data_IF_556999513177
#
_entry.id   IF_556999513177
#
_cell.length_a   1.000
_cell.length_b   1.000
_cell.length_c   1.000
_cell.angle_alpha   90.00
_cell.angle_beta   90.00
_cell.angle_gamma   90.00
#
_symmetry.space_group_name_H-M   'P 1'
#
loop_
_entity.id
_entity.type
_entity.pdbx_description
1 polymer ?
#
# COMPACT_ATOMS: atom_id res chain seq x y z
N UNK A 1 -1.39 -2.96 8.75
CA UNK A 1 -0.59 -3.36 7.87
C UNK A 1 0.93 -2.31 7.50
N UNK A 2 2.21 -2.95 7.56
CA UNK A 2 3.26 -2.38 7.75
C UNK A 2 3.56 -2.71 6.28
N UNK A 3 5.10 -1.75 5.55
CA UNK A 3 5.55 -2.27 4.83
C UNK A 3 6.98 -3.01 5.04
N UNK A 4 7.61 -4.18 4.47
CA UNK A 4 8.69 -4.22 4.27
C UNK A 4 9.19 -4.97 2.99
N UNK A 5 10.34 -3.82 2.57
CA UNK A 5 11.85 -4.24 1.63
C UNK A 5 12.66 -4.63 2.01
N UNK A 6 13.08 -5.53 3.12
CA UNK A 6 14.27 -6.00 3.83
C UNK A 6 14.08 -6.60 4.70
N UNK A 7 14.78 -7.88 5.51
CA UNK A 7 15.05 -8.03 6.40
C UNK A 7 15.28 -7.09 7.74
N UNK A 8 16.04 -6.49 7.55
CA UNK A 8 15.93 -4.66 8.35
C UNK A 8 14.41 -4.03 8.70
N UNK A 9 13.54 -4.09 7.94
CA UNK A 9 12.32 -3.38 7.56
C UNK A 9 11.53 -4.89 8.48
N UNK A 10 11.51 -5.68 7.83
CA UNK A 10 10.54 -6.53 8.66
C UNK A 10 10.51 -6.50 10.17
N UNK A 11 11.79 -6.25 10.45
CA UNK A 11 11.87 -6.66 12.08
C UNK A 11 11.81 -5.29 12.46
N UNK A 12 11.35 -4.44 11.69
CA UNK A 12 10.94 -2.87 12.25
C UNK A 12 9.83 -2.78 12.66
N UNK A 13 8.85 -3.48 11.50
CA UNK A 13 7.51 -3.72 11.28
C UNK A 13 6.74 -4.45 12.48
N UNK A 14 7.31 -5.50 13.02
CA UNK A 14 6.78 -6.54 13.57
C UNK A 14 7.02 -5.80 15.14
N UNK A 15 8.66 -5.37 15.18
CA UNK A 15 8.84 -4.49 16.58
C UNK A 15 8.01 -3.31 16.84
N UNK A 16 7.45 -2.71 15.47
CA UNK A 16 6.56 -1.58 15.69
C UNK A 16 4.54 -1.66 15.94
N UNK A 17 4.92 -3.17 15.99
CA UNK A 17 3.63 -3.88 16.48
C UNK A 17 2.53 -4.21 15.20
N UNK A 18 2.82 -4.19 14.24
CA UNK A 18 2.06 -4.58 13.05
C UNK A 18 1.61 -5.88 12.83
N UNK A 19 0.25 -5.86 12.37
CA UNK A 19 -1.01 -7.27 12.75
C UNK A 19 -0.62 -7.79 11.14
N UNK A 20 -0.06 -7.22 10.21
CA UNK A 20 0.37 -7.56 9.14
C UNK A 20 1.83 -7.16 8.17
N UNK A 21 2.58 -7.80 7.73
CA UNK A 21 3.15 -6.97 6.65
C UNK A 21 3.08 -7.25 5.48
N UNK A 22 3.22 -6.54 4.23
CA UNK A 22 3.59 -7.12 3.10
C UNK A 22 4.53 -6.34 2.48
N UNK A 23 5.20 -7.49 1.44
CA UNK A 23 6.47 -7.51 0.62
C UNK A 23 6.37 -7.65 -0.49
N UNK A 24 7.68 -7.55 -1.37
CA UNK A 24 7.19 -8.12 -2.72
C UNK A 24 8.84 -8.99 -2.67
N UNK A 25 8.81 -10.13 -3.38
CA UNK A 25 9.41 -10.95 -4.58
C UNK A 25 9.89 -10.54 -5.74
N UNK A 26 11.58 -10.36 -6.21
CA UNK A 26 12.22 -10.28 -7.19
C UNK A 26 11.26 -8.71 -8.25
N UNK A 27 10.97 -8.90 -9.17
CA UNK A 27 10.58 -7.99 -10.37
C UNK A 27 8.83 -7.78 -10.15
N UNK A 28 7.90 -9.04 -9.89
CA UNK A 28 6.58 -8.92 -10.27
C UNK A 28 5.79 -8.11 -8.96
N UNK A 29 6.19 -7.07 -9.00
CA UNK A 29 5.75 -6.09 -7.80
C UNK A 29 5.78 -4.53 -7.95
N UNK A 30 4.84 -3.77 -7.51
CA UNK A 30 5.62 -2.26 -7.93
C UNK A 30 6.57 -1.38 -7.70
N UNK A 31 7.17 -2.20 -7.08
CA UNK A 31 8.74 -1.90 -6.52
C UNK A 31 9.54 -2.74 -6.94
N UNK A 32 9.50 -2.94 -8.21
CA UNK A 32 10.72 -4.50 -8.76
C UNK A 32 11.99 -3.59 -9.13
N UNK A 33 11.91 -1.78 -8.84
CA UNK A 33 13.11 -1.08 -8.80
C UNK A 33 13.82 -0.75 -7.87
N UNK A 34 12.98 -1.06 -6.81
CA UNK A 34 13.70 -0.64 -5.19
C UNK A 34 15.04 -1.86 -5.21
N UNK A 35 16.35 -1.32 -4.66
CA UNK A 35 17.61 -1.85 -4.34
C UNK A 35 17.32 -2.91 -3.43
N UNK A 36 16.19 -2.98 -2.62
CA UNK A 36 16.08 -3.96 -1.50
C UNK A 36 15.15 -4.90 -2.41
N UNK A 37 15.05 -6.09 -2.59
CA UNK A 37 13.59 -6.87 -2.89
C UNK A 37 14.12 -8.18 -2.50
N UNK A 38 13.14 -8.94 -1.54
CA UNK A 38 13.11 -10.27 -1.19
C UNK A 38 13.51 -11.47 -2.50
N UNK A 39 14.16 -12.42 -2.44
CA UNK A 39 14.65 -13.86 -3.35
C UNK A 39 13.16 -14.05 -2.58
N UNK A 40 12.93 -15.39 -3.77
CA UNK A 40 11.91 -16.73 -3.35
C UNK A 40 12.02 -17.49 -2.52
N UNK A 41 13.32 -17.90 -2.23
CA UNK A 41 14.02 -18.54 -1.10
C UNK A 41 14.04 -17.75 0.57
N UNK A 42 13.95 -16.27 0.56
CA UNK A 42 13.53 -15.68 1.59
C UNK A 42 12.23 -15.79 1.84
N UNK A 43 11.24 -16.68 1.49
CA UNK A 43 9.30 -16.82 1.36
C UNK A 43 9.49 -17.32 2.95
N UNK A 44 10.06 -18.62 3.44
CA UNK A 44 9.98 -19.36 4.29
C UNK A 44 10.16 -18.43 6.04
N UNK A 45 10.92 -17.65 5.42
CA UNK A 45 11.86 -17.16 7.31
C UNK A 45 10.96 -16.27 7.01
N UNK A 46 10.31 -14.91 5.86
CA UNK A 46 9.61 -13.71 6.12
C UNK A 46 8.35 -14.08 6.84
N UNK A 47 7.59 -15.19 6.29
CA UNK A 47 6.74 -15.48 6.76
C UNK A 47 6.37 -16.61 8.11
N UNK A 48 7.61 -17.51 8.34
CA UNK A 48 7.82 -17.78 9.87
C UNK A 48 8.18 -16.45 11.07
N UNK A 49 9.04 -15.37 10.24
CA UNK A 49 9.41 -14.48 11.50
C UNK A 49 7.74 -13.50 11.43
N UNK A 50 7.00 -13.43 10.28
CA UNK A 50 6.15 -12.59 10.49
C UNK A 50 5.13 -13.38 11.65
N UNK A 51 4.63 -14.40 11.22
CA UNK A 51 4.19 -15.33 12.37
C UNK A 51 4.12 -16.03 13.75
N UNK A 52 5.53 -16.02 14.25
CA UNK A 52 6.25 -16.05 15.79
C UNK A 52 5.87 -14.80 16.35
N UNK A 53 5.32 -13.89 16.03
CA UNK A 53 4.83 -12.66 16.26
C UNK A 53 3.13 -12.39 16.30
N UNK A 54 2.45 -13.16 15.79
CA UNK A 54 1.12 -13.36 15.56
C UNK A 54 0.87 -12.47 14.29
N UNK A 55 1.62 -11.94 13.45
CA UNK A 55 1.35 -10.95 12.05
C UNK A 55 1.22 -11.64 10.93
N UNK A 56 0.60 -11.27 9.92
CA UNK A 56 0.35 -12.08 9.03
C UNK A 56 0.91 -11.61 7.93
N UNK A 57 1.47 -12.23 6.77
CA UNK A 57 2.60 -12.06 5.64
C UNK A 57 1.69 -12.22 4.42
N UNK A 58 1.91 -11.00 3.55
CA UNK A 58 1.33 -10.51 2.36
C UNK A 58 2.34 -10.46 1.48
N UNK A 59 1.90 -11.56 0.18
CA UNK A 59 3.29 -10.96 -0.85
C UNK A 59 1.81 -10.09 -1.89
N UNK A 60 3.35 -9.18 -2.57
CA UNK A 60 2.57 -8.16 -2.92
C UNK A 60 2.86 -9.15 -4.93
N UNK A 61 1.56 -8.80 -5.70
CA UNK A 61 1.70 -9.32 -7.27
C UNK A 61 1.04 -8.53 -7.93
N UNK A 62 1.15 -7.27 -7.97
CA UNK A 62 0.49 -6.33 -8.05
C UNK A 62 0.60 -5.35 -9.16
N UNK A 63 1.38 -6.10 -9.79
CA UNK A 63 1.91 -5.51 -11.48
C UNK A 63 0.73 -6.15 -12.62
N UNK A 64 0.90 -5.32 -13.85
CA UNK A 64 -0.18 -5.56 -15.45
C UNK A 64 1.10 -6.36 -15.67
N UNK A 65 0.62 -8.16 -15.76
CA UNK A 65 1.35 -9.27 -16.01
C UNK A 65 1.37 -9.38 -17.73
N UNK A 66 2.54 -10.02 -18.49
CA UNK A 66 2.23 -10.67 -19.88
C UNK A 66 2.03 -11.87 -19.82
N UNK A 67 1.67 -12.36 -20.97
CA UNK A 67 1.17 -13.75 -21.14
C UNK A 67 2.80 -14.77 -21.05
N UNK A 68 4.08 -13.94 -21.86
CA UNK A 68 5.04 -15.01 -21.37
C UNK A 68 5.68 -14.81 -19.46
N UNK A 69 4.96 -14.10 -18.91
CA UNK A 69 5.14 -13.88 -17.28
C UNK A 69 3.98 -15.01 -16.40
N UNK A 70 3.44 -15.83 -17.57
CA UNK A 70 1.82 -16.13 -16.71
C UNK A 70 2.38 -17.50 -15.67
N UNK A 71 3.55 -18.19 -16.53
CA UNK A 71 4.00 -19.29 -15.77
C UNK A 71 4.64 -19.27 -14.69
N UNK A 72 6.04 -17.75 -14.76
CA UNK A 72 6.66 -17.39 -13.56
C UNK A 72 5.51 -17.20 -12.53
N UNK A 73 4.42 -16.42 -12.84
CA UNK A 73 3.26 -16.08 -11.41
C UNK A 73 2.64 -17.33 -11.16
N UNK A 74 2.17 -18.03 -11.84
CA UNK A 74 1.97 -19.53 -11.03
C UNK A 74 2.92 -19.88 -10.37
N UNK A 75 3.94 -20.18 -10.18
CA UNK A 75 5.26 -20.98 -10.05
C UNK A 75 5.27 -19.59 -8.51
N UNK A 76 5.07 -18.39 -8.54
CA UNK A 76 5.32 -17.61 -6.99
C UNK A 76 3.63 -17.64 -6.12
N UNK A 77 3.36 -18.43 -6.84
CA UNK A 77 1.81 -18.24 -6.35
C UNK A 77 1.56 -19.61 -5.41
N UNK A 78 2.60 -20.66 -6.34
CA UNK A 78 2.35 -21.83 -5.45
C UNK A 78 3.34 -21.96 -4.24
N UNK A 79 4.56 -21.34 -4.48
CA UNK A 79 5.85 -21.14 -3.49
C UNK A 79 5.50 -20.02 -2.58
N UNK A 80 4.50 -19.47 -2.91
CA UNK A 80 3.68 -18.73 -1.39
C UNK A 80 2.76 -19.39 -0.69
N UNK A 81 1.90 -20.22 -1.24
CA UNK A 81 1.34 -21.04 -0.86
C UNK A 81 1.81 -22.38 0.06
N UNK A 82 2.89 -22.92 -0.89
CA UNK A 82 3.61 -23.14 0.17
C UNK A 82 4.33 -23.44 1.57
N UNK A 83 4.64 -21.58 1.41
CA UNK A 83 5.48 -20.88 2.33
C UNK A 83 4.48 -21.08 3.58
N UNK A 84 3.27 -20.51 3.42
CA UNK A 84 1.97 -20.61 4.04
C UNK A 84 1.99 -18.52 4.14
N UNK A 85 2.18 -18.13 2.79
CA UNK A 85 1.85 -16.55 2.83
C UNK A 85 0.49 -17.06 3.00
N UNK A 86 0.48 -15.41 4.16
CA UNK A 86 -1.62 -15.85 4.38
C UNK A 86 -2.78 -15.22 3.04
N UNK A 87 -1.85 -13.98 2.64
CA UNK A 87 -2.54 -13.53 1.34
C UNK A 87 -1.54 -13.24 0.02
N UNK A 88 -1.87 -12.82 -1.39
CA UNK A 88 -1.52 -12.06 -2.09
C UNK A 88 -2.25 -10.76 -2.36
N UNK A 89 -1.46 -9.93 -2.29
CA UNK A 89 -2.03 -8.32 -3.49
C UNK A 89 -1.76 -8.54 -4.47
N UNK A 90 -3.05 -8.45 -5.48
CA UNK A 90 -3.28 -8.40 -6.83
C UNK A 90 -4.43 -7.43 -7.38
N UNK A 91 -3.63 -7.09 -8.93
CA UNK A 91 -4.52 -6.37 -9.66
C UNK A 91 -4.60 -6.87 -10.57
N UNK A 92 -4.05 -7.64 -11.43
CA UNK A 92 -4.07 -8.33 -12.94
C UNK A 92 -4.99 -9.68 -12.61
N UNK A 93 -5.89 -9.66 -13.61
CA UNK A 93 -6.97 -10.96 -13.55
C UNK A 93 -6.23 -12.62 -13.50
N UNK A 94 -5.07 -12.54 -14.20
CA UNK A 94 -4.21 -13.46 -14.49
C UNK A 94 -3.77 -14.21 -13.18
N UNK A 95 -3.35 -13.39 -12.19
CA UNK A 95 -3.43 -13.20 -10.53
C UNK A 95 -4.17 -13.77 -9.70
N UNK A 96 -5.13 -13.09 -9.55
CA UNK A 96 -6.47 -12.78 -8.72
C UNK A 96 -6.50 -14.02 -9.32
N UNK A 97 -7.58 -14.80 -10.58
CA UNK A 97 -8.06 -16.05 -10.77
C UNK A 97 -7.07 -16.99 -10.30
N UNK A 98 -5.76 -17.41 -10.95
CA UNK A 98 -5.20 -18.48 -10.18
C UNK A 98 -4.91 -18.55 -9.23
N UNK A 99 -4.70 -17.34 -8.29
CA UNK A 99 -4.27 -17.47 -6.74
C UNK A 99 -5.18 -17.70 -5.85
N UNK A 100 -7.07 -17.56 -6.64
CA UNK A 100 -8.10 -17.84 -5.72
C UNK A 100 -8.11 -19.36 -6.07
N UNK A 101 -8.26 -19.82 -7.77
CA UNK A 101 -8.44 -21.13 -7.71
C UNK A 101 -7.41 -21.91 -7.20
N UNK A 102 -6.45 -21.80 -6.40
CA UNK A 102 -5.52 -22.68 -5.58
C UNK A 102 -5.46 -22.61 -4.20
N UNK A 103 -6.66 -21.72 -3.57
CA UNK A 103 -7.56 -21.24 -2.59
C UNK A 103 -6.24 -20.65 -1.69
N UNK A 104 -5.40 -19.55 -2.63
CA UNK A 104 -4.25 -18.78 -1.59
C UNK A 104 -5.08 -17.35 -1.41
N UNK A 105 -5.63 -16.58 -0.34
CA UNK A 105 -6.52 -15.39 -0.31
C UNK A 105 -5.94 -14.43 -0.90
N UNK A 106 -6.65 -13.85 -1.66
CA UNK A 106 -6.28 -12.86 -2.30
C UNK A 106 -6.89 -11.28 -1.69
N UNK A 107 -6.09 -10.27 -2.14
CA UNK A 107 -6.44 -8.84 -1.56
C UNK A 107 -6.06 -8.25 -2.60
N UNK A 108 -7.48 -7.28 -2.86
CA UNK A 108 -7.55 -6.09 -4.06
C UNK A 108 -6.42 -5.19 -3.74
N UNK A 109 -5.28 -5.31 -4.81
CA UNK A 109 -4.64 -4.07 -4.71
C UNK A 109 -5.37 -2.17 -5.24
N UNK A 110 -5.06 -1.43 -4.60
CA UNK A 110 -5.28 -0.39 -5.25
C UNK A 110 -4.72 0.20 -6.47
N UNK A 111 -4.22 -0.56 -7.58
CA UNK A 111 -4.09 -0.67 -8.93
C UNK A 111 -5.26 -1.27 -8.88
N UNK A 112 -6.22 -1.93 -8.70
CA UNK A 112 -7.60 -2.05 -9.25
C UNK A 112 -8.70 -0.45 -9.09
N UNK A 113 -8.48 0.31 -8.65
CA UNK A 113 -8.96 1.41 -8.03
C UNK A 113 -10.88 1.36 -7.70
N UNK A 114 -10.91 0.28 -6.77
CA UNK A 114 -12.14 0.31 -5.98
C UNK A 114 -12.68 1.37 -5.83
N UNK A 115 -13.57 1.98 -6.26
CA UNK A 115 -14.30 3.13 -5.94
C UNK A 115 -15.83 2.85 -5.82
N UNK A 116 -16.41 2.09 -5.81
CA UNK A 116 -18.17 2.01 -6.37
C UNK A 116 -18.76 0.99 -5.62
N UNK A 117 -19.91 0.81 -5.10
CA UNK A 117 -20.42 -0.82 -4.90
C UNK A 117 -20.12 -1.63 -5.69
N UNK A 118 -20.36 -1.54 -7.55
CA UNK A 118 -20.22 -2.49 -8.64
C UNK A 118 -18.96 -3.40 -8.54
N UNK A 119 -17.94 -2.61 -8.17
CA UNK A 119 -16.49 -2.82 -8.24
C UNK A 119 -16.31 -3.54 -6.50
N UNK A 120 -17.11 -2.98 -5.86
CA UNK A 120 -16.76 -4.35 -4.66
C UNK A 120 -17.65 -5.37 -4.94
N UNK A 121 -18.44 -5.30 -5.26
CA UNK A 121 -19.74 -6.42 -5.62
C UNK A 121 -18.61 -7.71 -6.65
N UNK A 122 -18.36 -6.99 -7.20
CA UNK A 122 -17.33 -7.38 -8.78
C UNK A 122 -16.05 -8.30 -8.10
N UNK A 123 -15.27 -7.50 -7.42
CA UNK A 123 -14.33 -8.02 -6.64
C UNK A 123 -14.51 -9.09 -5.41
N UNK A 124 -15.35 -9.21 -4.96
CA UNK A 124 -15.71 -10.13 -3.78
C UNK A 124 -16.02 -11.50 -4.26
N UNK A 125 -15.93 -11.78 -5.42
CA UNK A 125 -15.95 -13.13 -6.23
C UNK A 125 -14.56 -13.73 -5.20
N UNK A 126 -13.44 -12.68 -5.73
CA UNK A 126 -12.05 -13.50 -5.67
C UNK A 126 -11.41 -13.03 -4.42
N UNK A 127 -12.18 -12.15 -3.69
CA UNK A 127 -10.96 -11.24 -2.34
C UNK A 127 -12.15 -11.13 -1.48
N UNK A 128 -11.42 -11.59 -0.17
CA UNK A 128 -11.87 -11.29 0.94
C UNK A 128 -11.48 -9.19 1.45
N UNK A 129 -10.46 -8.63 0.76
CA UNK A 129 -10.37 -7.68 1.65
C UNK A 129 -10.36 -6.74 -0.07
N UNK A 130 -10.67 -5.75 0.08
CA UNK A 130 -10.75 -4.38 -1.18
C UNK A 130 -9.78 -3.05 -0.61
N UNK A 131 -8.91 -3.30 -0.96
CA UNK A 131 -8.29 -1.48 -1.42
C UNK A 131 -9.06 -0.45 -2.05
N UNK A 132 -9.42 0.58 -1.13
CA UNK A 132 -10.03 1.72 -1.80
C UNK A 132 -9.20 2.53 -2.42
N UNK A 133 -9.57 3.21 -3.46
CA UNK A 133 -8.64 3.98 -4.15
C UNK A 133 -8.50 5.45 -3.52
N UNK A 134 -7.13 6.13 -3.33
CA UNK A 134 -7.21 7.27 -2.58
C UNK A 134 -7.80 8.02 -3.23
N UNK A 135 -8.12 8.69 -3.75
CA UNK A 135 -9.15 9.81 -4.12
C UNK A 135 -10.65 9.88 -3.78
N UNK A 136 -11.02 9.02 -2.94
CA UNK A 136 -12.10 8.84 -1.78
C UNK A 136 -12.25 9.41 -0.95
N UNK A 137 -13.16 10.40 -0.86
CA UNK A 137 -13.38 11.04 0.70
C UNK A 137 -13.90 9.96 2.04
N UNK A 138 -13.50 10.59 2.57
CA UNK A 138 -14.39 9.40 3.88
C UNK A 138 -16.14 9.51 4.17
N UNK A 139 -16.35 10.03 3.66
CA UNK A 139 -18.04 9.95 3.24
C UNK A 139 -18.25 9.19 2.30
N UNK A 140 -17.86 8.71 1.72
CA UNK A 140 -18.05 7.69 0.13
C UNK A 140 -17.29 6.21 0.51
N UNK A 141 -16.11 6.55 1.41
CA UNK A 141 -15.34 5.53 2.26
C UNK A 141 -16.99 4.84 3.41
N UNK A 142 -17.48 5.56 4.12
CA UNK A 142 -18.46 5.15 4.97
C UNK A 142 -19.23 4.56 3.82
N UNK A 143 -19.94 5.16 2.60
CA UNK A 143 -20.94 4.68 1.69
C UNK A 143 -20.67 3.40 1.63
N UNK A 144 -19.35 3.06 1.19
CA UNK A 144 -19.34 1.77 1.06
C UNK A 144 -18.87 0.68 1.75
N UNK A 145 -18.35 0.92 2.71
CA UNK A 145 -18.74 -0.03 3.92
C UNK A 145 -19.85 -0.19 4.43
N UNK A 146 -21.61 1.06 4.24
CA UNK A 146 -22.44 0.60 5.08
C UNK A 146 -23.18 -0.08 3.81
N UNK A 147 -22.76 0.02 2.48
CA UNK A 147 -23.52 -0.46 1.41
C UNK A 147 -22.91 -2.45 1.46
N UNK A 148 -21.72 -2.37 1.88
CA UNK A 148 -20.99 -3.68 2.09
C UNK A 148 -22.18 -4.38 3.36
N UNK A 149 -22.50 -3.49 4.73
CA UNK A 149 -22.83 -4.34 5.02
C UNK A 149 -24.45 -4.42 5.34
N UNK A 150 -24.91 -3.57 4.41
CA UNK A 150 -26.73 -3.45 4.04
C UNK A 150 -26.89 -4.66 3.09
N UNK A 151 -26.28 -4.73 2.32
CA UNK A 151 -26.10 -5.84 1.33
C UNK A 151 -25.37 -7.16 1.60
N UNK A 152 -24.92 -7.46 2.83
CA UNK A 152 -24.25 -8.59 3.22
C UNK A 152 -23.05 -9.33 2.24
N UNK A 153 -22.12 -8.17 1.40
CA UNK A 153 -21.42 -8.75 0.68
C UNK A 153 -19.75 -9.48 1.46
N UNK A 154 -19.83 -10.90 1.00
CA UNK A 154 -18.74 -12.05 1.23
C UNK A 154 -17.52 -12.03 0.40
N UNK A 155 -16.71 -12.23 0.59
CA UNK A 155 -16.07 -12.65 -0.14
C UNK A 155 -15.80 -14.32 -0.03
N UNK A 156 -14.54 -14.89 -0.39
CA UNK A 156 -13.98 -15.92 -0.91
C UNK A 156 -14.33 -16.61 0.63
N UNK A 157 -13.74 -16.12 1.87
CA UNK A 157 -13.81 -16.40 3.25
C UNK A 157 -15.40 -17.20 3.72
N UNK A 158 -16.27 -16.63 2.96
CA UNK A 158 -17.67 -16.10 3.52
C UNK A 158 -17.89 -15.26 4.42
N UNK A 159 -17.01 -14.29 5.25
CA UNK A 159 -17.25 -12.79 5.95
C UNK A 159 -17.49 -11.73 5.13
N UNK A 160 -17.69 -10.62 5.91
CA UNK A 160 -17.99 -9.84 5.21
C UNK A 160 -16.80 -9.24 4.27
N UNK A 161 -16.68 -8.69 3.08
CA UNK A 161 -15.39 -8.07 2.60
C UNK A 161 -15.15 -7.00 3.29
N UNK A 162 -13.52 -6.81 3.49
CA UNK A 162 -13.05 -6.07 4.58
C UNK A 162 -12.43 -4.92 3.55
N UNK A 163 -12.26 -3.87 4.08
CA UNK A 163 -11.80 -2.47 3.51
C UNK A 163 -10.94 -1.94 4.07
N UNK A 164 -9.60 -1.90 3.28
CA UNK A 164 -8.27 -1.50 3.25
C UNK A 164 -8.48 0.10 2.73
N UNK A 165 -7.79 1.03 3.53
CA UNK A 165 -7.12 1.94 3.25
C UNK A 165 -6.03 2.95 2.80
N UNK A 166 -5.02 3.11 2.32
CA UNK A 166 -3.87 3.72 2.59
C UNK A 166 -3.80 5.16 4.01
N UNK A 167 -3.64 4.86 4.79
CA UNK A 167 -3.14 5.58 6.05
C UNK A 167 -1.78 7.03 6.30
N UNK A 168 -0.25 6.34 5.58
CA UNK A 168 0.17 7.01 5.80
C UNK A 168 1.09 6.51 4.68
N UNK A 169 2.16 7.70 4.26
CA UNK A 169 3.34 7.37 3.60
C UNK A 169 3.13 8.16 2.16
N UNK A 170 4.02 8.38 1.36
CA UNK A 170 3.82 8.70 0.12
C UNK A 170 2.59 8.14 -0.84
N UNK A 171 1.95 9.88 -1.67
CA UNK A 171 1.41 10.07 -2.61
C UNK A 171 1.44 9.46 -3.45
N UNK A 172 0.79 8.76 -5.01
CA UNK A 172 1.00 8.90 -6.27
C UNK A 172 0.71 10.18 -7.03
N UNK A 173 1.36 10.89 -7.78
CA UNK A 173 0.56 12.85 -8.53
C UNK A 173 -0.91 11.53 -9.67
N UNK A 174 -0.46 10.03 -9.73
CA UNK A 174 -1.65 9.71 -10.76
C UNK A 174 -3.17 8.91 -9.70
N UNK A 175 -3.76 8.23 -10.44
CA UNK A 175 -4.50 7.25 -10.12
C UNK A 175 -3.39 5.98 -10.33
N UNK A 176 -4.12 5.49 -9.28
CA UNK A 176 -3.22 4.40 -9.33
C UNK A 176 -2.75 2.77 -10.41
N UNK A 177 -2.08 2.91 -10.68
CA UNK A 177 -1.20 1.96 -12.02
C UNK A 177 -1.99 2.43 -13.43
N UNK A 178 -1.92 4.43 -13.46
CA UNK A 178 -2.30 4.73 -14.42
C UNK A 178 -1.18 5.81 -15.03
N UNK A 179 -0.04 5.64 -14.66
CA UNK A 179 1.05 6.72 -14.27
C UNK A 179 2.07 6.55 -16.13
N UNK A 180 2.24 7.24 -17.22
CA UNK A 180 2.98 7.15 -18.25
C UNK A 180 3.95 7.76 -18.28
N UNK A 181 4.35 9.09 -17.33
CA UNK A 181 5.43 9.75 -16.83
C UNK A 181 6.75 8.84 -17.33
N UNK A 182 7.03 7.88 -16.39
CA UNK A 182 8.13 7.34 -16.84
C UNK A 182 8.31 6.54 -18.21
N UNK A 183 7.19 5.82 -18.59
CA UNK A 183 7.39 5.42 -19.85
C UNK A 183 7.25 6.31 -20.69
N UNK A 184 6.70 7.66 -21.01
CA UNK A 184 7.23 8.89 -21.80
C UNK A 184 8.65 9.45 -21.84
N UNK A 185 8.91 9.20 -20.50
CA UNK A 185 10.68 9.77 -20.55
C UNK A 185 11.57 9.04 -20.56
N UNK A 186 11.59 7.72 -20.08
CA UNK A 186 12.45 6.73 -20.02
C UNK A 186 12.31 5.20 -20.74
N UNK A 187 11.34 5.21 -21.32
CA UNK A 187 10.48 3.98 -22.15
C UNK A 187 10.67 2.65 -21.38
N UNK A 188 10.12 3.27 -19.81
CA UNK A 188 9.58 2.15 -18.55
C UNK A 188 8.74 2.53 -17.70
N UNK A 189 7.82 1.37 -17.59
CA UNK A 189 6.47 1.45 -17.43
C UNK A 189 6.55 1.43 -15.66
N UNK A 190 6.39 2.30 -15.08
CA UNK A 190 5.54 2.66 -13.68
C UNK A 190 4.31 1.70 -13.37
N UNK A 191 3.77 1.15 -14.33
CA UNK A 191 2.46 -0.22 -14.11
C UNK A 191 3.32 -1.31 -13.94
N UNK A 192 4.51 -1.53 -14.24
CA UNK A 192 5.41 -2.22 -14.33
C UNK A 192 6.35 -2.66 -13.23
N UNK A 193 6.18 -1.67 -12.34
CA UNK A 193 6.75 -1.50 -10.87
C UNK A 193 8.43 -0.70 -11.48
N UNK A 194 8.39 -0.33 -12.46
CA UNK A 194 9.91 0.23 -13.12
C UNK A 194 9.56 1.72 -13.25
N UNK A 195 8.48 2.86 -12.01
CA UNK A 195 8.86 4.36 -11.75
C UNK A 195 9.85 4.54 -11.31
N UNK A 196 10.34 5.70 -12.12
CA UNK A 196 11.14 6.56 -12.18
C UNK A 196 10.74 8.00 -11.15
N UNK A 197 9.89 7.95 -10.44
CA UNK A 197 9.52 9.35 -9.46
C UNK A 197 9.85 10.12 -10.50
N UNK A 198 9.64 10.49 -11.70
CA UNK A 198 9.33 12.01 -12.28
C UNK A 198 8.47 13.24 -11.78
N UNK A 199 7.33 12.96 -11.25
CA UNK A 199 6.88 13.66 -10.07
C UNK A 199 7.40 14.42 -9.21
N UNK A 200 8.67 13.83 -8.56
CA UNK A 200 9.38 13.97 -7.52
C UNK A 200 10.69 14.79 -7.88
N UNK A 201 10.92 15.45 -9.12
CA UNK A 201 11.84 16.02 -9.24
C UNK A 201 11.66 17.84 -9.41
N UNK A 202 13.04 18.31 -9.54
CA UNK A 202 12.65 19.43 -9.72
C UNK A 202 12.47 19.83 -11.47
N UNK A 203 11.46 20.88 -11.38
CA UNK A 203 11.12 21.41 -12.89
C UNK A 203 11.31 22.60 -13.06
N UNK A 204 11.49 23.23 -14.19
CA UNK A 204 11.75 24.63 -14.42
C UNK A 204 10.68 24.22 -15.69
N UNK A 205 9.71 26.04 -15.35
CA UNK A 205 8.39 25.76 -16.17
C UNK A 205 8.19 27.41 -16.57
N UNK A 206 8.35 27.30 -18.20
CA UNK A 206 8.33 28.45 -19.00
C UNK A 206 7.22 27.89 -19.57
N UNK A 207 6.58 30.08 -19.39
CA UNK A 207 5.45 29.78 -20.71
C UNK A 207 6.23 30.19 -21.75
N UNK A 208 5.66 29.59 -22.89
CA UNK A 208 6.45 29.59 -24.50
C UNK A 208 6.36 31.02 -25.07
N UNK A 209 4.71 31.28 -24.94
CA UNK A 209 4.15 32.61 -24.93
C UNK A 209 4.66 33.92 -24.86
N UNK A 210 5.31 34.03 -23.46
CA UNK A 210 5.18 35.18 -22.96
C UNK A 210 6.76 35.27 -22.49
N UNK A 211 7.53 34.12 -21.92
CA UNK A 211 8.85 33.34 -21.94
C UNK A 211 8.77 33.43 -20.52
N UNK A 212 7.77 34.25 -19.85
CA UNK A 212 7.61 33.75 -18.27
C UNK A 212 8.12 32.83 -17.01
N UNK A 213 9.56 32.66 -16.32
CA UNK A 213 9.13 31.47 -15.19
C UNK A 213 8.08 31.54 -14.68
N UNK A 214 7.28 30.19 -14.18
CA UNK A 214 7.40 30.00 -13.14
C UNK A 214 8.08 29.81 -11.66
N UNK A 215 7.98 30.98 -11.10
CA UNK A 215 8.55 30.54 -9.92
C UNK A 215 7.71 29.54 -9.12
N UNK A 216 8.57 28.35 -8.46
CA UNK A 216 7.88 27.61 -8.03
C UNK A 216 8.66 27.69 -6.26
N UNK A 217 8.28 28.10 -5.21
CA UNK A 217 9.26 27.96 -3.67
C UNK A 217 9.28 26.53 -3.48
N UNK A 218 8.90 25.41 -3.85
CA UNK A 218 8.75 23.78 -3.77
C UNK A 218 9.67 23.42 -4.88
N UNK A 219 10.49 22.68 -4.26
CA UNK A 219 11.37 22.29 -5.48
C UNK A 219 10.14 21.25 -6.40
N UNK A 220 8.99 20.80 -5.59
CA UNK A 220 8.63 19.31 -6.32
C UNK A 220 6.94 20.12 -6.78
N UNK A 221 7.15 20.61 -8.08
CA UNK A 221 5.67 21.07 -8.58
C UNK A 221 4.20 20.08 -8.48
N UNK A 222 4.77 18.78 -9.08
CA UNK A 222 4.14 17.59 -9.00
C UNK A 222 4.36 16.64 -7.89
N UNK A 223 4.94 16.39 -7.11
CA UNK A 223 4.74 15.94 -5.87
C UNK A 223 3.86 16.29 -4.91
N UNK A 224 2.96 15.07 -5.10
CA UNK A 224 1.53 15.43 -3.38
C UNK A 224 2.38 15.60 -2.38
N UNK A 225 1.61 16.36 -0.94
CA UNK A 225 2.63 15.82 0.35
C UNK A 225 2.47 14.18 0.48
N UNK A 226 3.09 13.97 1.32
CA UNK A 226 2.96 12.60 2.33
C UNK A 226 1.71 12.54 2.45
N UNK A 227 0.57 11.54 2.65
CA UNK A 227 -0.44 11.33 3.54
C UNK A 227 -0.33 10.66 4.83
N UNK A 228 -0.87 12.03 5.80
CA UNK A 228 -0.83 11.37 7.24
C UNK A 228 -2.28 11.73 7.71
N UNK A 229 -3.07 10.40 8.10
CA UNK A 229 -4.16 10.16 8.75
C UNK A 229 -4.66 10.24 10.31
N UNK A 230 -3.29 10.52 11.36
CA UNK A 230 -2.96 10.10 12.14
C UNK A 230 -3.90 10.76 13.36
N UNK A 231 -4.43 12.00 12.78
CA UNK A 231 -5.25 13.15 13.37
C UNK A 231 -6.35 13.23 13.21
N UNK A 232 -7.71 12.37 12.30
CA UNK A 232 -8.53 11.86 12.06
C UNK A 232 -8.60 10.37 11.78
N UNK A 233 -7.71 9.71 12.41
CA UNK A 233 -7.84 8.21 12.93
C UNK A 233 -9.38 7.33 13.28
N UNK A 234 -9.89 8.45 14.61
CA UNK A 234 -10.85 8.09 14.93
C UNK A 234 -11.94 8.17 13.85
N UNK A 235 -12.03 8.53 13.10
CA UNK A 235 -13.24 9.07 12.54
C UNK A 235 -13.08 7.76 11.00
N UNK A 236 -11.83 7.69 10.79
CA UNK A 236 -11.71 6.35 9.86
C UNK A 236 -12.00 5.73 10.43
N UNK A 237 -11.33 5.03 11.49
CA UNK A 237 -12.14 3.63 12.02
C UNK A 237 -13.77 3.66 12.54
N UNK A 238 -14.36 4.74 12.80
CA UNK A 238 -15.94 5.17 13.13
C UNK A 238 -16.36 4.89 11.76
N UNK A 239 -15.55 5.24 10.78
CA UNK A 239 -16.18 4.74 9.20
C UNK A 239 -16.57 3.01 9.39
N UNK A 240 -16.03 2.22 9.96
CA UNK A 240 -15.49 1.36 9.62
C UNK A 240 -14.44 0.33 8.84
N UNK A 241 -13.66 0.87 8.34
CA UNK A 241 -12.13 1.11 7.63
C UNK A 241 -11.92 -0.19 8.40
N UNK A 242 -11.40 -1.41 8.39
CA UNK A 242 -10.68 -2.84 8.54
C UNK A 242 -9.59 -2.78 8.64
N UNK A 243 -8.31 -2.26 7.80
CA UNK A 243 -7.23 -2.54 7.32
C UNK A 243 -6.47 -0.70 6.82
N UNK A 244 -5.54 -0.33 7.84
CA UNK A 244 -5.02 0.52 7.49
C UNK A 244 -3.51 0.48 7.18
N UNK A 245 -3.18 0.63 5.90
CA UNK A 245 -2.04 0.39 4.93
C UNK A 245 -1.45 1.86 5.13
N UNK A 246 0.25 1.48 5.74
CA UNK A 246 1.17 2.35 5.63
C UNK A 246 2.34 2.26 4.21
N UNK A 247 2.20 3.24 3.90
CA UNK A 247 3.13 3.01 2.56
C UNK A 247 4.60 3.55 3.09
N UNK A 248 5.85 2.22 2.62
CA UNK A 248 6.85 3.02 2.99
C UNK A 248 7.93 1.81 2.58
N UNK A 249 7.84 0.96 1.77
CA UNK A 249 8.86 -0.20 1.53
C UNK A 249 9.59 -0.09 1.14
N UNK A 250 10.53 1.11 0.58
CA UNK A 250 11.93 1.89 0.03
C UNK A 250 12.22 2.77 0.85
N UNK A 251 11.55 3.10 2.08
CA UNK A 251 12.01 3.54 3.47
C UNK A 251 12.87 2.83 4.42
N UNK A 252 13.33 3.60 5.04
CA UNK A 252 14.67 3.16 6.19
C UNK A 252 13.45 2.02 7.47
N UNK A 253 14.34 1.72 7.66
CA UNK A 253 14.27 0.46 8.88
C UNK A 253 13.08 1.44 10.31
N UNK A 254 13.83 2.37 10.55
CA UNK A 254 13.47 3.45 11.61
C UNK A 254 12.08 4.30 11.08
N UNK A 255 12.21 4.63 10.10
CA UNK A 255 11.07 5.00 9.59
C UNK A 255 9.96 4.05 9.70
N UNK A 256 9.98 2.70 8.47
CA UNK A 256 8.77 1.66 9.33
C UNK A 256 8.73 1.82 10.87
N UNK A 257 9.31 1.50 11.47
CA UNK A 257 9.17 1.26 13.00
C UNK A 257 8.22 2.33 13.51
N UNK A 258 8.60 3.23 13.27
CA UNK A 258 8.08 4.81 13.87
C UNK A 258 6.86 5.02 13.47
N UNK A 259 6.53 5.23 12.01
CA UNK A 259 5.01 4.77 11.65
C UNK A 259 4.46 3.85 12.30
N UNK A 260 5.07 2.60 11.85
CA UNK A 260 4.01 1.52 12.49
C UNK A 260 3.56 1.35 13.58
N UNK A 261 4.73 2.53 14.79
CA UNK A 261 4.10 1.96 16.36
C UNK A 261 3.23 3.08 17.11
N UNK A 262 3.60 4.57 15.79
CA UNK A 262 2.17 5.48 15.71
C UNK A 262 1.28 5.21 15.92
N UNK A 263 0.87 4.48 14.38
CA UNK A 263 -0.58 4.04 14.02
C UNK A 263 -1.06 2.86 14.91
N UNK A 264 -0.29 1.58 15.62
CA UNK A 264 -0.59 0.59 16.23
C UNK A 264 -1.10 1.43 17.60
N UNK A 265 -0.24 2.38 18.80
CA UNK A 265 -0.71 3.51 19.53
C UNK A 265 -2.08 4.03 19.21
N UNK A 266 -1.64 4.87 18.24
CA UNK A 266 -3.52 5.71 17.75
C UNK A 266 -4.47 5.06 17.86
N UNK A 267 -4.28 3.47 16.73
CA UNK A 267 -5.66 2.78 16.51
C UNK A 267 -6.26 2.08 17.90
N UNK A 268 -5.18 1.68 18.57
CA UNK A 268 -5.63 1.60 20.44
C UNK A 268 -5.81 2.48 20.85
N UNK A 269 -5.81 3.41 20.51
CA UNK A 269 -6.20 4.86 21.60
C UNK A 269 -7.76 4.68 21.04
N UNK A 270 -7.93 4.72 19.85
CA UNK A 270 -9.18 4.91 19.38
C UNK A 270 -10.54 3.38 20.07
N UNK A 271 -9.64 2.73 19.82
CA UNK A 271 -10.49 1.51 20.58
C UNK A 271 -10.75 1.38 22.02
N UNK A 272 -10.06 1.99 22.44
CA UNK A 272 -10.09 2.39 24.05
C UNK A 272 -10.80 3.59 24.74
N UNK A 273 -11.74 4.29 23.51
CA UNK A 273 -12.13 5.87 23.95
C UNK A 273 -11.00 6.47 24.14
N UNK A 274 -9.81 6.09 24.16
CA UNK A 274 -8.76 7.16 24.84
C UNK A 274 -7.89 8.12 23.72
N UNK A 275 -8.84 8.00 22.79
CA UNK A 275 -8.19 8.95 21.56
C UNK A 275 -8.56 10.36 22.00
N UNK A 276 -7.38 11.50 21.65
CA UNK A 276 -7.63 12.77 22.07
C UNK A 276 -7.16 13.42 20.95
N UNK A 277 -7.45 14.93 20.56
CA UNK A 277 -6.45 16.10 19.71
C UNK A 277 -5.46 16.19 19.95
N UNK A 278 -4.97 16.52 21.51
CA UNK A 278 -3.65 16.45 21.86
C UNK A 278 -2.79 15.16 22.04
N UNK A 279 -3.52 13.95 22.10
CA UNK A 279 -2.61 12.33 21.62
C UNK A 279 -2.08 12.74 20.12
N UNK A 280 -3.01 12.92 19.59
CA UNK A 280 -2.95 12.97 17.50
C UNK A 280 -2.01 14.11 17.72
N UNK A 281 -1.62 15.71 18.14
CA UNK A 281 -0.76 16.23 17.75
C UNK A 281 0.62 15.69 18.34
N UNK A 282 0.71 15.58 19.43
CA UNK A 282 2.04 13.95 19.82
C UNK A 282 2.37 13.02 19.15
N UNK A 283 1.49 12.55 18.38
CA UNK A 283 1.82 11.32 17.20
C UNK A 283 2.30 12.45 15.93
N UNK A 284 1.47 13.31 15.45
CA UNK A 284 2.20 14.11 14.69
C UNK A 284 3.42 14.29 14.62
N UNK A 285 3.70 15.31 15.84
CA UNK A 285 5.32 15.36 16.32
C UNK A 285 5.97 14.41 15.97
N UNK A 286 5.86 13.47 16.55
CA UNK A 286 6.87 11.98 15.90
C UNK A 286 6.62 11.56 14.64
N UNK A 287 5.54 12.09 14.15
CA UNK A 287 5.91 11.65 12.51
C UNK A 287 6.57 12.57 11.50
N UNK A 288 6.14 13.60 12.02
CA UNK A 288 6.82 15.06 11.24
C UNK A 288 8.58 14.53 11.54
N UNK A 289 8.98 14.33 12.15
CA UNK A 289 10.36 14.12 12.76
C UNK A 289 11.20 13.00 11.86
N UNK A 290 10.13 12.26 11.71
CA UNK A 290 10.69 10.59 10.33
C UNK A 290 10.23 11.55 9.06
N UNK A 291 9.28 12.46 8.94
CA UNK A 291 9.37 12.46 7.47
C UNK A 291 10.06 13.74 6.99
N UNK A 292 10.65 14.42 7.93
CA UNK A 292 12.25 15.66 7.88
C UNK A 292 13.37 14.38 7.71
N UNK A 293 13.38 13.88 8.04
CA UNK A 293 15.14 13.07 7.77
C UNK A 293 14.67 12.04 6.52
N UNK A 294 13.51 12.05 5.98
CA UNK A 294 13.33 11.17 4.77
C UNK A 294 12.99 12.04 3.45
N UNK A 295 12.73 13.39 3.66
CA UNK A 295 12.89 14.03 2.19
C UNK A 295 13.60 14.36 1.45
N UNK A 296 15.10 14.41 2.47
CA UNK A 296 16.35 14.55 1.91
C UNK A 296 16.64 12.52 0.98
N UNK A 297 16.42 11.72 1.93
CA UNK A 297 16.78 9.92 1.23
C UNK A 297 15.68 9.16 -0.06
N UNK A 298 15.16 10.39 -0.65
CA UNK A 298 14.41 10.30 -1.85
C UNK A 298 15.58 10.31 -2.86
N UNK A 299 16.41 10.86 -2.73
CA UNK A 299 17.19 11.31 -3.61
C UNK A 299 19.08 10.71 -3.85
N UNK A 300 18.75 9.32 -3.48
CA UNK A 300 19.75 8.43 -3.52
C UNK A 300 19.56 7.35 -3.85
#
# INVERSE_FOLDING_TARGET
MAPAGSFESLAAALQGGADSVYFGIGKLNMRSRATANFAEEDLPEIVARCHETGAKAYLTLNIIVYDEELETVRNLCAAAKAAGVDAVIASDLAVITHAHSIGLEVHMSVQANVCNMASVRFYAQYADVVVLARELTLGQIRRIIDGIRDEGIRGPSGDLIRVEIFAHGALCVAVSGKCHMSLAAYNSSANRGACFQNCRRAYRVTDEETGNELVIDNKYVMSPRDLCTVQVLDQILDAGVSVLKLEGRGRSSDYVRTVTSVYREAARACLEGAFSPARANAWMERLESCLLYTSDAADE
#
